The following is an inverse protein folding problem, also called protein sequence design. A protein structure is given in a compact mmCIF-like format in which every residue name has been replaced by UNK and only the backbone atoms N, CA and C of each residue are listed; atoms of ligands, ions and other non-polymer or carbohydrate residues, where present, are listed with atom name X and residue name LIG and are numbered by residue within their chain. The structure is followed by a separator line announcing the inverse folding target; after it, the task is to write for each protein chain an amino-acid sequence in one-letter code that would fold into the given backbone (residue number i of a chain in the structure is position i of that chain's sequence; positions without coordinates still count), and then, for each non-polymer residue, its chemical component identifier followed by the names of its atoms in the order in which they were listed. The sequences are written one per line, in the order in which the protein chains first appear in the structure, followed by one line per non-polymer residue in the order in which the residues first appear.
data_IF_347513638589
#
_entry.id   IF_347513638589
#
_cell.length_a   1.000
_cell.length_b   1.000
_cell.length_c   1.000
_cell.angle_alpha   90.00
_cell.angle_beta   90.00
_cell.angle_gamma   90.00
#
_symmetry.space_group_name_H-M   'P 1'
#
loop_
_entity.id
_entity.type
_entity.pdbx_description
1 polymer ?
#
# COMPACT_ATOMS: atom_id res chain seq x y z
N UNK A 1 9.16 -1.29 11.46
CA UNK A 1 7.62 -1.43 12.48
C UNK A 1 7.11 -2.46 12.33
N UNK A 2 5.35 -2.49 12.98
CA UNK A 2 4.73 -3.25 12.92
C UNK A 2 3.27 -2.55 13.20
N UNK A 3 3.46 -1.65 11.63
CA UNK A 3 2.03 -1.35 11.59
C UNK A 3 0.95 -2.12 11.78
N UNK A 4 0.83 -3.48 11.20
CA UNK A 4 -0.38 -4.25 12.16
C UNK A 4 -0.26 -4.53 13.41
N UNK A 5 0.82 -4.46 14.08
CA UNK A 5 0.73 -5.29 15.50
C UNK A 5 0.59 -3.86 16.66
N UNK A 6 0.74 -2.72 16.12
CA UNK A 6 0.31 -1.17 16.80
C UNK A 6 -0.82 -0.08 16.40
N UNK A 7 -1.86 -0.48 17.30
CA UNK A 7 -2.95 -0.41 16.16
C UNK A 7 -3.21 1.20 16.98
N UNK A 8 -2.20 2.15 17.14
CA UNK A 8 -2.43 2.90 18.03
C UNK A 8 -1.90 4.39 16.70
N UNK A 9 -0.91 3.25 15.91
CA UNK A 9 -0.23 4.22 14.53
C UNK A 9 -0.90 3.72 13.58
N UNK A 10 -2.39 4.86 13.37
CA UNK A 10 -3.13 4.59 12.45
C UNK A 10 -2.31 5.43 11.09
N UNK A 11 -3.38 5.74 9.86
CA UNK A 11 -2.48 6.20 8.79
C UNK A 11 -2.72 7.69 9.25
N UNK A 12 -4.23 8.35 9.65
CA UNK A 12 -4.50 9.61 10.54
C UNK A 12 -3.30 10.35 10.91
N UNK A 13 -3.13 9.49 12.37
CA UNK A 13 -2.27 9.75 13.16
C UNK A 13 -0.93 10.50 12.25
N UNK A 14 -0.53 8.94 12.08
CA UNK A 14 1.22 9.30 11.14
C UNK A 14 0.92 10.49 9.84
N UNK A 15 0.15 10.63 9.39
CA UNK A 15 0.03 11.55 8.54
C UNK A 15 0.25 13.17 8.98
N UNK A 16 -1.32 13.06 10.29
CA UNK A 16 -1.23 14.45 11.43
C UNK A 16 0.68 15.05 11.83
N UNK A 17 1.16 13.99 12.23
CA UNK A 17 2.22 14.33 12.81
C UNK A 17 3.66 14.81 11.67
N UNK A 18 3.28 14.14 10.37
CA UNK A 18 4.16 14.26 9.46
C UNK A 18 3.90 15.53 8.81
N UNK A 19 2.27 16.03 8.86
CA UNK A 19 2.29 17.13 8.31
C UNK A 19 2.56 18.30 9.23
N UNK A 20 2.39 18.38 10.41
CA UNK A 20 2.87 19.31 11.49
C UNK A 20 4.17 19.85 10.80
N UNK A 21 5.44 18.62 10.67
CA UNK A 21 6.95 18.51 10.82
C UNK A 21 6.76 19.46 9.64
N UNK A 22 6.16 18.60 8.56
CA UNK A 22 6.40 19.61 7.05
C UNK A 22 6.70 20.92 6.71
N UNK A 23 5.58 21.59 7.81
CA UNK A 23 5.24 22.66 8.12
C UNK A 23 6.45 23.54 9.07
N UNK A 24 7.11 22.84 9.89
CA UNK A 24 7.78 23.63 11.15
C UNK A 24 9.00 23.65 10.49
N UNK A 25 9.80 24.82 11.32
CA UNK A 25 11.05 25.26 11.02
C UNK A 25 12.27 24.24 10.94
N UNK A 26 12.57 23.77 9.86
CA UNK A 26 13.69 22.99 9.73
C UNK A 26 13.19 21.71 9.76
N UNK A 27 12.00 21.63 10.21
CA UNK A 27 11.07 20.29 9.69
C UNK A 27 11.62 19.16 11.22
N UNK A 28 11.64 20.05 12.30
CA UNK A 28 12.01 20.05 13.32
C UNK A 28 11.15 20.10 14.89
N UNK A 29 11.11 19.33 15.85
CA UNK A 29 10.70 20.06 16.83
C UNK A 29 10.78 18.85 17.89
N UNK A 30 10.90 19.88 19.17
CA UNK A 30 10.94 19.23 20.62
C UNK A 30 9.65 18.43 20.89
N UNK A 31 10.24 17.15 21.18
CA UNK A 31 9.26 15.98 21.55
C UNK A 31 7.54 16.58 22.60
N UNK A 32 8.59 17.41 23.59
CA UNK A 32 7.46 17.95 24.10
C UNK A 32 6.56 18.89 24.01
N UNK A 33 6.84 19.60 23.07
CA UNK A 33 6.16 20.27 22.12
C UNK A 33 5.51 19.96 21.21
N UNK A 34 5.58 19.22 20.28
CA UNK A 34 5.02 18.10 19.65
C UNK A 34 3.64 17.17 20.24
N UNK A 35 3.83 16.90 21.64
CA UNK A 35 3.20 16.41 22.32
C UNK A 35 1.98 16.97 23.08
N UNK A 36 2.71 18.25 23.51
CA UNK A 36 1.34 19.64 23.49
C UNK A 36 0.61 19.29 22.56
N UNK A 37 0.85 19.96 21.51
CA UNK A 37 0.21 20.28 19.94
C UNK A 37 -0.29 19.33 19.23
N UNK A 38 -0.16 18.20 19.82
CA UNK A 38 -1.36 17.03 18.94
C UNK A 38 -2.00 16.43 19.60
N UNK A 39 -1.61 16.11 21.06
CA UNK A 39 -2.47 16.14 21.85
C UNK A 39 -3.02 16.50 23.23
N UNK A 40 -3.24 17.47 23.54
CA UNK A 40 -2.98 19.00 24.42
C UNK A 40 -3.57 18.05 25.74
N UNK A 41 -3.11 18.40 26.83
CA UNK A 41 -3.20 18.60 28.25
C UNK A 41 -4.98 17.82 28.61
N UNK A 42 -5.61 18.88 27.99
CA UNK A 42 -6.80 18.53 28.85
C UNK A 42 -7.29 17.25 27.84
N UNK A 43 -7.09 16.74 27.11
CA UNK A 43 -7.43 15.77 26.47
C UNK A 43 -6.61 14.32 27.22
N UNK A 44 -5.65 14.56 27.85
CA UNK A 44 -4.86 13.74 29.16
C UNK A 44 -4.94 13.74 30.29
N UNK A 45 -5.89 14.90 31.03
CA UNK A 45 -5.79 15.14 32.24
C UNK A 45 -6.22 14.11 32.69
N UNK A 46 -7.06 12.62 32.58
CA UNK A 46 -7.74 11.56 33.58
C UNK A 46 -7.19 10.59 32.77
N UNK A 47 -6.11 10.37 31.95
CA UNK A 47 -5.63 9.12 31.41
C UNK A 47 -4.82 8.47 32.15
N UNK A 48 -4.69 7.03 31.98
CA UNK A 48 -3.72 6.40 32.78
C UNK A 48 -2.43 6.70 32.50
N UNK A 49 -2.02 6.78 31.21
CA UNK A 49 -0.85 7.66 30.85
C UNK A 49 -0.69 7.97 29.62
N UNK A 50 0.14 9.48 29.88
CA UNK A 50 0.31 10.76 28.99
C UNK A 50 0.31 10.03 27.87
N UNK A 51 -0.40 10.99 26.85
CA UNK A 51 -0.20 10.12 25.22
C UNK A 51 0.10 9.19 24.33
N UNK A 52 -0.77 8.00 25.10
CA UNK A 52 -0.18 6.88 24.95
C UNK A 52 -0.40 6.55 23.15
N UNK A 53 -0.88 7.44 22.08
CA UNK A 53 -1.52 7.44 20.95
C UNK A 53 -0.16 8.38 20.23
N UNK A 54 -0.10 9.00 20.55
CA UNK A 54 0.84 9.64 19.75
C UNK A 54 2.43 9.58 20.00
N UNK A 55 2.71 8.93 21.10
CA UNK A 55 4.28 8.40 21.36
C UNK A 55 4.19 7.11 20.64
N UNK A 56 3.15 5.95 20.60
CA UNK A 56 3.08 4.88 20.07
C UNK A 56 3.25 4.88 18.36
N UNK A 57 2.83 6.50 17.60
CA UNK A 57 3.17 6.96 16.49
C UNK A 57 4.20 7.47 16.24
N UNK A 58 4.76 8.01 16.87
CA UNK A 58 6.01 8.76 16.47
C UNK A 58 7.50 7.73 16.62
N UNK A 59 7.23 6.64 17.96
CA UNK A 59 7.66 5.42 17.59
C UNK A 59 8.04 4.34 16.60
N UNK A 60 6.80 4.36 15.63
CA UNK A 60 6.35 3.19 14.51
C UNK A 60 7.36 4.39 13.25
N UNK A 61 6.69 5.37 13.33
CA UNK A 61 7.55 6.38 12.64
C UNK A 61 8.93 6.33 12.27
N UNK A 62 9.51 6.34 13.34
CA UNK A 62 11.39 6.63 13.80
C UNK A 62 11.84 5.27 13.33
N UNK A 63 10.83 3.92 13.69
CA UNK A 63 11.35 2.84 13.38
C UNK A 63 11.16 2.25 11.46
N UNK A 64 10.34 3.09 10.87
CA UNK A 64 10.42 3.05 9.59
C UNK A 64 11.00 3.54 9.09
N UNK A 65 11.88 4.55 9.57
CA UNK A 65 12.83 5.83 9.21
C UNK A 65 12.10 6.96 8.60
N UNK A 66 10.49 6.81 8.41
CA UNK A 66 10.21 8.40 7.92
C UNK A 66 10.77 9.46 8.77
N UNK A 67 10.95 9.11 9.88
CA UNK A 67 10.91 10.42 11.05
C UNK A 67 12.57 10.08 11.82
N UNK A 68 13.59 10.28 12.07
CA UNK A 68 14.65 10.34 12.86
C UNK A 68 14.37 11.04 14.29
N UNK A 69 14.97 10.28 15.48
CA UNK A 69 14.73 11.46 16.81
C UNK A 69 16.40 11.60 17.45
N UNK A 70 16.68 12.53 17.51
CA UNK A 70 17.88 13.28 18.03
C UNK A 70 17.76 13.88 18.99
N UNK A 71 18.37 13.64 20.11
CA UNK A 71 18.54 13.94 21.49
C UNK A 71 16.77 13.77 22.01
N UNK A 72 16.23 15.08 22.27
CA UNK A 72 15.09 15.57 22.54
C UNK A 72 13.79 15.85 21.28
N UNK A 73 14.46 15.98 20.15
CA UNK A 73 13.51 16.32 18.86
C UNK A 73 13.55 15.16 17.97
N UNK A 74 12.47 15.18 17.01
CA UNK A 74 12.24 14.50 16.62
C UNK A 74 11.85 15.37 15.00
N UNK A 75 12.36 15.08 13.84
CA UNK A 75 12.68 15.31 12.61
C UNK A 75 12.07 14.57 11.40
N UNK A 76 12.07 15.21 10.24
CA UNK A 76 11.20 14.63 9.13
C UNK A 76 13.21 13.87 8.83
N UNK A 77 12.99 12.60 8.62
CA UNK A 77 14.25 11.80 7.94
C UNK A 77 15.21 12.76 6.85
N UNK A 78 16.11 12.72 6.75
CA UNK A 78 16.95 13.95 5.90
C UNK A 78 17.12 13.13 4.80
N UNK A 79 17.32 11.68 4.90
CA UNK A 79 17.76 10.69 4.02
C UNK A 79 16.56 10.68 2.98
N UNK A 80 15.24 10.88 3.37
CA UNK A 80 14.20 10.35 2.37
C UNK A 80 14.48 11.68 1.31
N UNK A 81 13.71 11.51 0.13
CA UNK A 81 13.83 12.55 -1.02
C UNK A 81 13.37 13.87 -1.15
N UNK A 82 13.98 14.52 -1.58
CA UNK A 82 13.93 15.94 -1.49
C UNK A 82 11.82 16.32 -1.58
N UNK A 83 11.50 15.82 -2.95
CA UNK A 83 10.03 16.09 -3.03
C UNK A 83 9.37 15.78 -1.61
N UNK A 84 9.49 14.16 -1.28
CA UNK A 84 8.95 13.92 0.06
C UNK A 84 8.73 14.61 1.44
N UNK A 85 10.21 15.39 1.33
CA UNK A 85 10.15 16.48 2.54
C UNK A 85 9.66 18.08 2.21
N UNK A 86 9.16 18.13 0.91
CA UNK A 86 8.79 19.34 0.13
C UNK A 86 7.40 19.83 1.19
N UNK A 87 6.97 20.58 1.54
CA UNK A 87 5.91 21.29 2.65
C UNK A 87 4.63 21.43 1.36
N UNK A 88 4.88 21.69 0.03
CA UNK A 88 3.95 21.26 -0.59
C UNK A 88 3.39 20.65 -1.76
N UNK A 89 4.33 19.31 -1.38
CA UNK A 89 4.36 17.89 -2.17
C UNK A 89 4.18 16.69 -0.86
N UNK A 90 5.04 16.73 0.09
CA UNK A 90 4.91 15.84 0.90
C UNK A 90 3.82 15.12 1.36
N UNK A 91 2.90 15.88 1.97
CA UNK A 91 1.65 15.60 2.31
C UNK A 91 0.96 14.66 1.20
N UNK A 92 1.08 15.09 0.07
CA UNK A 92 0.43 14.49 -0.99
C UNK A 92 1.01 13.14 -1.81
N UNK A 93 2.32 13.42 -1.46
CA UNK A 93 3.60 11.51 -1.61
C UNK A 93 3.57 10.79 -0.46
N UNK A 94 3.10 11.05 0.81
CA UNK A 94 3.25 10.22 1.79
C UNK A 94 2.95 9.17 1.65
N UNK A 95 1.78 8.38 1.49
CA UNK A 95 1.19 7.10 1.04
C UNK A 95 2.61 6.10 0.10
N UNK A 96 2.74 6.83 -0.86
CA UNK A 96 3.72 6.41 -1.98
C UNK A 96 5.37 6.05 -1.08
N UNK A 97 5.76 7.23 -0.67
CA UNK A 97 6.71 7.16 0.85
C UNK A 97 6.55 6.25 1.78
N UNK A 98 5.66 6.07 2.44
CA UNK A 98 5.34 5.04 3.46
C UNK A 98 5.65 3.62 2.64
N UNK A 99 4.82 3.35 1.18
CA UNK A 99 4.55 2.24 0.44
C UNK A 99 6.81 1.93 0.37
N UNK A 100 7.26 2.45 -0.41
CA UNK A 100 8.35 2.31 -0.20
C UNK A 100 9.45 1.77 0.86
N UNK A 101 8.97 2.91 2.42
CA UNK A 101 9.92 2.46 3.21
C UNK A 101 9.24 1.43 4.44
N UNK A 102 8.16 0.87 4.00
CA UNK A 102 7.09 -0.29 4.54
C UNK A 102 7.80 -1.81 3.66
N UNK A 103 8.41 -1.68 2.58
CA UNK A 103 8.37 -2.81 1.42
C UNK A 103 10.10 -2.85 1.07
N UNK A 104 10.67 -1.66 1.79
CA UNK A 104 12.14 -1.61 1.01
C UNK A 104 12.75 -2.29 2.52
N UNK A 105 12.04 -2.46 3.61
CA UNK A 105 12.52 -2.85 4.90
C UNK A 105 12.81 -4.17 4.91
N UNK A 106 14.28 -4.29 5.06
CA UNK A 106 14.35 -5.93 5.82
C UNK A 106 14.46 -6.31 7.61
N UNK A 107 13.67 -5.34 7.87
CA UNK A 107 12.37 -5.69 9.18
C UNK A 107 11.38 -6.66 9.43
N UNK A 108 11.85 -7.98 10.05
CA UNK A 108 10.60 -8.96 9.66
C UNK A 108 9.49 -8.96 9.80
N UNK A 109 9.29 -7.62 11.16
CA UNK A 109 7.96 -7.20 11.44
C UNK A 109 7.13 -6.55 10.14
N UNK A 110 8.16 -5.93 9.18
CA UNK A 110 7.69 -5.06 8.00
C UNK A 110 7.09 -6.39 6.71
N UNK A 111 7.79 -7.32 7.12
CA UNK A 111 8.05 -8.13 5.47
C UNK A 111 6.74 -9.24 6.28
N UNK A 112 6.05 -9.36 7.48
CA UNK A 112 4.69 -9.93 7.89
C UNK A 112 3.78 -8.86 7.37
N UNK A 113 3.84 -7.62 7.14
CA UNK A 113 2.77 -6.82 6.74
C UNK A 113 2.84 -6.95 4.58
N UNK A 114 4.03 -6.86 4.09
CA UNK A 114 3.77 -6.72 2.58
C UNK A 114 3.73 -7.96 2.34
N UNK A 115 3.63 -9.43 3.23
CA UNK A 115 2.80 -10.93 2.67
C UNK A 115 1.46 -10.94 2.64
N UNK A 116 1.16 -10.11 4.03
CA UNK A 116 -0.19 -10.02 4.11
C UNK A 116 -1.04 -8.96 3.19
N UNK A 117 -0.40 -7.83 2.57
CA UNK A 117 -0.96 -7.37 1.53
C UNK A 117 -0.58 -8.13 0.22
N UNK A 118 0.08 -8.36 -0.15
CA UNK A 118 0.79 -9.28 -1.44
C UNK A 118 -0.58 -10.14 -1.33
N UNK A 119 -0.87 -11.15 -0.02
CA UNK A 119 -1.59 -12.07 -0.05
C UNK A 119 -3.59 -11.70 0.02
N UNK A 120 -3.66 -10.39 -0.08
CA UNK A 120 -4.88 -10.07 -0.42
C UNK A 120 -4.65 -9.61 -1.56
N UNK A 121 -4.18 -8.48 -1.90
CA UNK A 121 -3.91 -8.25 -3.51
C UNK A 121 -4.12 -10.15 -4.38
N UNK A 122 -3.78 -11.14 -4.07
CA UNK A 122 -3.55 -12.13 -4.72
C UNK A 122 -4.83 -13.06 -4.49
N UNK A 123 -5.46 -12.40 -3.73
CA UNK A 123 -7.23 -13.00 -3.56
C UNK A 123 -7.86 -12.70 -4.89
N UNK A 124 -8.94 -13.23 -5.86
CA UNK A 124 -9.88 -13.20 -6.66
C UNK A 124 -10.85 -11.89 -5.91
N UNK A 125 -10.37 -10.46 -7.22
CA UNK A 125 -11.36 -9.42 -6.56
C UNK A 125 -12.91 -9.48 -6.62
N UNK A 126 -13.84 -10.86 -7.43
CA UNK A 126 -14.97 -11.04 -7.62
C UNK A 126 -15.43 -11.81 -6.52
N UNK A 127 -14.28 -12.30 -5.63
CA UNK A 127 -14.44 -13.22 -4.37
C UNK A 127 -13.70 -12.43 -3.40
N UNK A 128 -13.61 -11.85 -3.17
CA UNK A 128 -12.48 -11.15 -2.11
C UNK A 128 -12.89 -11.10 -0.42
N UNK A 129 -11.96 -11.54 0.47
CA UNK A 129 -12.97 -11.44 1.61
C UNK A 129 -12.95 -10.15 1.80
N UNK A 130 -14.09 -9.59 2.54
CA UNK A 130 -14.20 -8.30 2.63
C UNK A 130 -14.49 -7.99 4.05
N UNK A 131 -14.16 -8.54 4.92
CA UNK A 131 -14.36 -8.11 6.08
C UNK A 131 -13.65 -9.30 7.48
N UNK A 132 -13.37 -9.29 8.33
CA UNK A 132 -12.70 -10.20 9.00
C UNK A 132 -13.02 -11.75 9.15
N UNK A 133 -14.44 -11.70 9.67
CA UNK A 133 -14.97 -13.02 9.10
C UNK A 133 -14.43 -13.98 8.15
N UNK A 134 -14.75 -13.31 6.97
CA UNK A 134 -14.44 -13.96 5.90
C UNK A 134 -13.07 -14.17 5.43
N UNK A 135 -12.01 -13.22 5.70
CA UNK A 135 -10.81 -13.12 6.17
C UNK A 135 -10.22 -14.78 6.52
N UNK A 136 -10.75 -14.64 8.05
CA UNK A 136 -10.50 -15.94 8.80
C UNK A 136 -10.63 -17.20 7.98
N UNK A 137 -12.32 -17.04 7.69
CA UNK A 137 -12.27 -18.47 6.56
C UNK A 137 -11.85 -18.39 5.28
N UNK A 138 -11.06 -17.59 4.93
CA UNK A 138 -10.13 -17.56 3.60
C UNK A 138 -8.91 -18.37 4.26
N UNK A 139 -8.10 -17.41 5.38
CA UNK A 139 -6.91 -17.92 5.43
C UNK A 139 -6.62 -19.40 6.24
N UNK A 140 -8.15 -19.85 6.72
CA UNK A 140 -8.22 -21.09 7.35
C UNK A 140 -8.37 -22.47 5.82
N UNK A 141 -8.90 -21.57 5.08
CA UNK A 141 -9.26 -22.56 4.04
C UNK A 141 -7.55 -22.73 2.64
N UNK A 142 -7.39 -21.93 2.82
CA UNK A 142 -5.98 -22.13 2.34
C UNK A 142 -4.67 -22.43 3.07
N UNK A 143 -4.80 -22.43 4.30
CA UNK A 143 -3.53 -23.26 5.77
C UNK A 143 -2.54 -21.97 5.69
N UNK A 144 -3.02 -20.69 5.65
CA UNK A 144 -1.63 -19.54 5.23
C UNK A 144 -1.59 -18.94 6.61
N UNK A 145 -2.43 -19.57 8.05
CA UNK A 145 -2.54 -18.90 9.01
C UNK A 145 -1.18 -17.83 9.82
N UNK A 146 -0.13 -19.55 9.84
CA UNK A 146 1.31 -19.33 10.15
C UNK A 146 2.31 -18.47 10.05
N UNK A 147 1.74 -18.45 8.00
CA UNK A 147 2.56 -17.47 7.35
C UNK A 147 2.06 -16.06 7.47
N UNK A 148 0.92 -15.86 7.33
CA UNK A 148 0.29 -14.15 7.83
C UNK A 148 0.72 -14.19 8.57
N UNK A 149 0.50 -14.72 9.83
CA UNK A 149 0.09 -14.25 11.43
C UNK A 149 -1.03 -13.02 11.58
N UNK A 150 -1.94 -13.47 10.96
CA UNK A 150 -2.97 -12.87 10.58
C UNK A 150 -4.07 -13.12 11.29
N UNK A 151 -4.17 -13.27 12.65
CA UNK A 151 -5.06 -13.78 14.26
C UNK A 151 -5.64 -13.36 14.87
N UNK A 152 -6.21 -12.47 14.36
CA UNK A 152 -7.48 -11.28 15.01
C UNK A 152 -8.28 -9.91 14.18
N UNK A 153 -9.16 -9.66 14.19
CA UNK A 153 -9.65 -8.35 13.86
C UNK A 153 -9.18 -7.20 14.08
N UNK A 154 -8.19 -6.68 15.53
CA UNK A 154 -7.22 -5.81 15.06
C UNK A 154 -6.30 -5.82 14.26
N UNK A 155 -5.16 -6.95 13.83
CA UNK A 155 -4.36 -7.18 12.86
C UNK A 155 -5.37 -6.72 11.48
N UNK A 156 -6.22 -7.33 11.37
CA UNK A 156 -7.29 -7.20 10.32
C UNK A 156 -7.52 -5.30 9.94
N UNK A 157 -8.33 -4.97 11.24
CA UNK A 157 -8.48 -3.48 10.92
C UNK A 157 -7.47 -2.69 10.66
N UNK A 158 -5.81 -2.69 11.12
CA UNK A 158 -4.68 -2.40 10.73
C UNK A 158 -4.54 -2.33 9.01
N UNK A 159 -4.66 -3.45 9.04
CA UNK A 159 -4.80 -4.19 7.04
C UNK A 159 -5.49 -2.95 6.31
N UNK A 160 -6.97 -3.03 6.81
CA UNK A 160 -7.55 -3.01 5.90
C UNK A 160 -7.61 -0.81 5.74
N UNK A 161 -7.34 -0.24 6.78
CA UNK A 161 -6.46 0.91 7.29
C UNK A 161 -5.65 1.48 6.43
N UNK A 162 -4.41 0.79 6.58
CA UNK A 162 -3.39 0.72 5.52
C UNK A 162 -3.36 0.92 4.45
N UNK A 163 -3.86 -0.34 4.03
CA UNK A 163 -3.92 -0.96 2.38
C UNK A 163 -4.79 0.39 1.92
N UNK A 164 -6.01 0.54 2.35
CA UNK A 164 -6.60 2.03 2.01
C UNK A 164 -6.27 2.88 1.74
N UNK A 165 -5.29 3.62 2.67
CA UNK A 165 -4.12 4.64 2.63
C UNK A 165 -3.10 4.54 1.64
N UNK A 166 -2.86 3.83 1.68
CA UNK A 166 -1.81 3.38 0.04
C UNK A 166 -2.09 3.33 -0.89
N UNK A 167 -3.63 3.05 -1.16
CA UNK A 167 -4.58 3.17 -2.69
C UNK A 167 -4.09 1.57 -3.15
N UNK A 168 -3.78 0.57 -2.11
CA UNK A 168 -4.36 -0.95 -2.43
C UNK A 168 -5.37 -1.31 -2.51
N UNK A 169 -6.09 -0.75 -1.43
CA UNK A 169 -7.48 -1.48 -1.30
C UNK A 169 -8.55 -0.09 -1.41
N UNK A 170 -9.54 -0.94 -1.73
CA UNK A 170 -10.76 0.16 -1.64
C UNK A 170 -11.97 -0.33 -0.87
N UNK A 171 -12.16 1.05 0.28
CA UNK A 171 -13.49 0.34 1.41
C UNK A 171 -14.72 1.10 1.38
N UNK A 172 -15.67 0.85 1.32
CA UNK A 172 -17.04 1.27 1.07
C UNK A 172 -18.03 0.82 2.17
N UNK A 173 -18.47 1.57 2.62
CA UNK A 173 -20.04 1.25 3.76
C UNK A 173 -21.26 0.48 2.72
N UNK A 174 -21.35 -0.60 2.76
CA UNK A 174 -22.65 -1.01 2.09
C UNK A 174 -23.40 -1.71 3.22
N UNK A 175 -24.63 -1.17 3.20
CA UNK A 175 -25.65 -1.53 4.12
C UNK A 175 -24.97 -1.21 5.29
N UNK A 176 -24.41 -0.55 6.09
CA UNK A 176 -24.03 0.01 7.04
C UNK A 176 -22.89 -0.84 7.59
N UNK A 177 -22.34 -1.48 7.24
CA UNK A 177 -20.91 -2.32 7.24
C UNK A 177 -19.82 -2.07 6.38
N UNK A 178 -18.45 -1.59 6.70
CA UNK A 178 -17.10 -1.26 5.93
C UNK A 178 -16.88 -3.09 5.02
N UNK A 179 -16.61 -2.64 3.93
CA UNK A 179 -16.47 -3.31 3.12
C UNK A 179 -15.42 -3.57 2.35
N UNK A 180 -14.17 -4.37 2.48
CA UNK A 180 -12.77 -3.39 1.52
C UNK A 180 -12.44 -4.58 0.69
N UNK A 181 -12.16 -4.16 -0.77
CA UNK A 181 -11.95 -5.27 -1.95
C UNK A 181 -10.40 -4.91 -1.77
N UNK A 182 -9.62 -5.30 -2.31
CA UNK A 182 -8.39 -5.30 -3.31
C UNK A 182 -8.07 -4.64 -4.39
N UNK A 183 -8.17 -3.15 -4.54
CA UNK A 183 -7.98 -2.43 -5.32
C UNK A 183 -6.61 -1.44 -5.51
N UNK A 184 -5.76 -2.04 -6.28
CA UNK A 184 -4.85 -1.11 -6.68
C UNK A 184 -4.35 0.05 -7.42
N UNK A 185 -5.76 0.52 -7.88
CA UNK A 185 -5.95 1.74 -8.88
C UNK A 185 -5.27 2.94 -8.73
N UNK A 186 -5.83 3.16 -7.29
CA UNK A 186 -4.88 4.56 -6.96
C UNK A 186 -3.35 4.36 -6.82
N UNK A 187 -3.00 3.39 -6.18
CA UNK A 187 -1.10 2.97 -5.74
C UNK A 187 -0.66 3.19 -6.79
N UNK A 188 -1.29 2.40 -8.42
CA UNK A 188 -0.54 2.54 -9.87
C UNK A 188 -0.82 3.76 -10.68
N UNK A 189 -1.68 4.06 -10.43
CA UNK A 189 -2.12 5.88 -10.67
C UNK A 189 -1.31 7.03 -10.54
N UNK A 190 -0.40 7.05 -9.20
CA UNK A 190 0.55 7.45 -8.59
C UNK A 190 1.79 7.55 -9.05
N UNK A 191 1.97 6.23 -9.40
CA UNK A 191 3.03 5.70 -9.69
C UNK A 191 3.45 5.57 -10.94
N UNK A 192 2.48 6.34 -11.87
CA UNK A 192 2.99 6.04 -13.59
C UNK A 192 4.07 6.73 -13.95
N UNK A 193 4.16 7.50 -13.82
CA UNK A 193 5.55 8.56 -14.32
C UNK A 193 6.72 8.04 -13.80
N UNK A 194 6.63 7.08 -12.60
CA UNK A 194 8.09 6.74 -12.32
C UNK A 194 7.91 4.95 -13.05
N UNK A 195 7.35 4.40 -13.27
CA UNK A 195 6.99 2.78 -14.03
C UNK A 195 7.07 2.98 -15.54
N UNK A 196 6.71 4.12 -15.59
CA UNK A 196 6.98 4.66 -17.82
C UNK A 196 8.60 5.11 -18.18
N UNK A 197 8.84 5.74 -16.97
CA UNK A 197 10.29 6.53 -17.05
C UNK A 197 10.57 7.04 -18.40
N UNK A 198 9.96 8.29 -18.77
CA UNK A 198 9.56 9.25 -19.50
C UNK A 198 9.60 8.03 -20.85
N UNK A 199 9.10 6.82 -20.94
CA UNK A 199 8.17 6.28 -21.95
C UNK A 199 6.81 6.46 -21.91
N UNK A 200 6.44 6.55 -23.11
CA UNK A 200 5.02 6.55 -23.94
C UNK A 200 4.35 5.34 -23.48
N UNK A 201 5.50 4.04 -24.65
CA UNK A 201 4.55 2.84 -24.59
C UNK A 201 5.74 1.57 -24.18
N UNK A 202 5.40 0.64 -23.59
CA UNK A 202 6.24 0.13 -22.72
C UNK A 202 5.52 -1.41 -23.29
N UNK A 203 6.73 -2.72 -23.08
CA UNK A 203 5.52 -4.12 -23.14
C UNK A 203 5.16 -3.65 -21.98
N UNK A 204 3.46 -4.86 -21.54
CA UNK A 204 3.39 -5.10 -20.70
C UNK A 204 4.11 -5.81 -19.93
N UNK A 205 4.69 -6.76 -19.85
CA UNK A 205 5.68 -7.58 -19.10
C UNK A 205 7.09 -6.49 -18.35
N UNK A 206 7.20 -5.61 -19.60
CA UNK A 206 8.23 -4.51 -18.51
C UNK A 206 7.31 -3.50 -17.84
N UNK A 207 5.92 -3.21 -18.09
CA UNK A 207 5.98 -2.46 -16.51
C UNK A 207 4.97 -3.02 -15.78
N UNK A 208 4.66 -4.44 -15.69
CA UNK A 208 4.71 -5.30 -14.48
C UNK A 208 6.12 -5.14 -13.81
N UNK A 209 7.31 -5.82 -14.29
CA UNK A 209 8.03 -5.54 -13.47
C UNK A 209 8.99 -4.26 -12.70
N UNK A 210 8.45 -3.57 -13.46
CA UNK A 210 8.73 -1.75 -13.30
C UNK A 210 7.94 -1.64 -12.16
N UNK A 211 6.69 -2.47 -12.24
CA UNK A 211 5.94 -2.23 -11.35
C UNK A 211 6.06 -3.00 -9.72
N UNK A 212 6.28 -4.19 -10.19
CA UNK A 212 7.36 -4.85 -8.83
C UNK A 212 8.14 -4.19 -8.12
N UNK A 213 9.47 -3.59 -9.13
CA UNK A 213 10.09 -3.31 -8.33
C UNK A 213 9.94 -1.93 -7.32
N UNK A 214 9.33 -1.38 -7.98
CA UNK A 214 8.12 0.11 -6.86
C UNK A 214 7.69 -0.69 -5.83
N UNK A 215 7.08 -1.76 -5.34
CA UNK A 215 5.92 -2.56 -4.90
C UNK A 215 6.11 -4.22 -5.06
N UNK A 216 6.96 -4.57 -4.11
CA UNK A 216 7.11 -5.61 -4.25
C UNK A 216 5.60 -6.79 -4.02
N UNK A 217 4.61 -6.41 -3.78
CA UNK A 217 3.55 -6.75 -3.84
C UNK A 217 3.13 -7.07 -4.81
N UNK A 218 3.42 -6.67 -5.96
CA UNK A 218 2.60 -7.35 -7.48
C UNK A 218 3.76 -8.36 -8.00
N UNK A 219 2.89 -9.04 -8.90
CA UNK A 219 3.66 -9.75 -10.31
C UNK A 219 5.30 -9.42 -9.81
N UNK A 220 5.85 -10.67 -9.73
CA UNK A 220 7.65 -10.52 -9.66
C UNK A 220 7.79 -10.59 -8.82
N UNK A 221 7.52 -9.83 -7.59
CA UNK A 221 8.30 -8.68 -6.47
C UNK A 221 7.98 -10.36 -5.48
N UNK A 222 8.85 -10.02 -4.34
CA UNK A 222 9.20 -10.89 -3.90
C UNK A 222 8.42 -11.31 -2.52
N UNK A 223 7.29 -10.41 -2.10
CA UNK A 223 5.90 -11.00 -1.41
C UNK A 223 5.24 -11.71 -2.36
N UNK A 224 5.18 -11.62 -3.77
CA UNK A 224 4.03 -11.71 -4.18
C UNK A 224 4.47 -13.17 -4.53
N UNK A 225 5.68 -13.47 -5.06
CA UNK A 225 6.40 -14.89 -5.04
C UNK A 225 6.22 -16.00 -3.58
N UNK A 226 6.78 -15.04 -2.44
CA UNK A 226 6.33 -16.07 -1.13
C UNK A 226 4.88 -16.14 -0.82
N UNK A 227 4.11 -15.18 -1.43
CA UNK A 227 2.32 -15.65 -1.62
C UNK A 227 2.25 -17.32 -2.18
N UNK A 228 2.27 -16.66 -3.57
CA UNK A 228 2.51 -17.58 -4.76
C UNK A 228 2.42 -19.14 -4.41
N UNK A 229 3.93 -19.19 -3.35
CA UNK A 229 4.38 -20.56 -3.29
C UNK A 229 3.51 -21.20 -2.21
N UNK A 230 2.66 -20.30 -1.15
CA UNK A 230 2.11 -20.80 -0.21
C UNK A 230 0.43 -21.43 -0.95
N UNK A 231 -0.33 -20.31 -1.39
CA UNK A 231 -1.72 -21.04 -2.05
C UNK A 231 -1.49 -21.94 -3.36
N UNK A 232 -2.36 -21.39 -4.33
CA UNK A 232 -2.14 -21.72 -5.91
C UNK A 232 -1.40 -20.52 -7.00
N UNK A 233 -0.05 -21.29 -7.15
CA UNK A 233 0.69 -21.07 -8.31
C UNK A 233 -0.28 -20.61 -9.41
N UNK A 234 -0.11 -19.09 -10.03
CA UNK A 234 -0.89 -18.56 -10.40
C UNK A 234 -0.03 -19.06 -12.18
N UNK A 235 -1.21 -18.96 -12.94
CA UNK A 235 -0.20 -19.68 -14.27
C UNK A 235 0.48 -18.24 -15.18
N UNK A 236 1.76 -18.81 -15.86
CA UNK A 236 2.69 -17.81 -16.41
C UNK A 236 1.71 -17.17 -17.56
N UNK A 237 2.21 -15.98 -17.20
CA UNK A 237 1.93 -14.71 -18.00
C UNK A 237 0.50 -14.25 -17.40
N UNK A 238 -0.45 -14.79 -16.92
CA UNK A 238 -1.27 -14.59 -16.66
C UNK A 238 -1.43 -13.31 -15.09
N UNK A 239 -2.22 -12.41 -15.31
CA UNK A 239 -1.83 -11.50 -13.93
C UNK A 239 -3.42 -12.00 -13.26
N UNK A 240 -3.18 -11.18 -11.70
CA UNK A 240 -4.19 -11.49 -10.56
C UNK A 240 -5.10 -10.87 -11.07
N UNK A 241 -6.43 -11.35 -10.59
CA UNK A 241 -7.89 -10.63 -11.08
C UNK A 241 -7.70 -9.14 -10.85
N UNK A 242 -7.02 -8.57 -9.83
CA UNK A 242 -6.58 -7.48 -8.85
C UNK A 242 -6.25 -6.75 -9.70
N UNK A 243 -5.20 -6.96 -10.49
CA UNK A 243 -3.82 -6.34 -11.19
C UNK A 243 -4.69 -5.94 -12.78
N UNK A 244 -5.19 -7.08 -13.19
CA UNK A 244 -5.73 -6.79 -14.18
C UNK A 244 -7.13 -5.91 -14.49
N UNK A 245 -7.67 -6.18 -12.92
CA UNK A 245 -9.02 -5.02 -13.06
C UNK A 245 -8.52 -3.62 -12.97
N UNK A 246 -7.89 -2.96 -12.06
CA UNK A 246 -7.17 -2.44 -12.03
C UNK A 246 -6.56 -1.59 -13.14
N UNK A 247 -5.96 -2.64 -14.45
CA UNK A 247 -5.64 -2.16 -15.60
C UNK A 247 -6.48 -1.85 -16.72
N UNK A 248 -7.88 -2.14 -16.39
CA UNK A 248 -8.88 -2.19 -17.42
C UNK A 248 -9.92 -0.90 -17.25
N UNK A 249 -10.00 -0.61 -15.75
CA UNK A 249 -10.44 0.37 -15.05
C UNK A 249 -9.73 1.63 -15.31
N UNK A 250 -8.17 1.00 -15.27
CA UNK A 250 -7.25 2.65 -16.11
C UNK A 250 -7.82 3.19 -17.25
N UNK A 251 -8.09 1.98 -18.25
CA UNK A 251 -8.11 2.25 -19.23
C UNK A 251 -9.30 2.85 -19.48
N UNK A 252 -10.35 2.41 -19.15
CA UNK A 252 -11.62 2.99 -19.16
C UNK A 252 -11.13 4.17 -18.68
N UNK A 253 -10.98 4.86 -18.15
CA UNK A 253 -10.97 6.19 -17.42
C UNK A 253 -9.89 6.83 -18.32
N UNK A 254 -9.86 6.49 -19.53
CA UNK A 254 -8.61 6.74 -20.55
C UNK A 254 -6.95 7.51 -19.71
N UNK A 255 -6.55 6.62 -18.78
CA UNK A 255 -4.87 6.63 -18.13
C UNK A 255 -4.23 6.11 -18.98
N UNK A 256 -4.40 4.71 -19.69
CA UNK A 256 -3.75 4.09 -20.36
C UNK A 256 -4.55 3.18 -21.55
N UNK A 257 -3.89 3.20 -22.40
CA UNK A 257 -4.51 2.09 -23.57
C UNK A 257 -3.92 0.97 -23.67
N UNK A 258 -4.84 -0.47 -23.60
CA UNK A 258 -3.66 -1.86 -23.76
C UNK A 258 -3.58 -1.96 -25.25
N UNK A 259 -2.75 -2.56 -25.94
CA UNK A 259 -2.86 -2.92 -27.26
C UNK A 259 -1.88 -4.52 -27.62
N UNK A 260 -2.74 -4.91 -27.96
CA UNK A 260 -2.35 -6.57 -28.39
C UNK A 260 -2.07 -6.42 -29.80
N UNK A 261 -0.34 -6.54 -30.10
CA UNK A 261 0.40 -6.75 -31.42
C UNK A 261 0.36 -8.03 -31.55
N UNK A 262 0.74 -8.16 -33.21
CA UNK A 262 0.78 -9.34 -33.38
C UNK A 262 2.00 -10.43 -33.38
N UNK A 263 2.74 -9.79 -33.22
CA UNK A 263 4.52 -10.52 -32.85
C UNK A 263 5.38 -10.54 -31.61
N UNK A 264 4.18 -10.01 -30.47
CA UNK A 264 4.85 -9.56 -29.31
C UNK A 264 4.44 -10.39 -27.86
N UNK A 265 5.12 -10.63 -26.91
CA UNK A 265 4.54 -11.76 -25.81
C UNK A 265 3.13 -11.24 -25.33
N UNK A 266 2.97 -11.82 -24.84
CA UNK A 266 1.05 -11.82 -24.86
C UNK A 266 1.16 -11.70 -22.93
N UNK A 267 0.51 -10.87 -22.15
CA UNK A 267 -0.06 -10.79 -20.88
C UNK A 267 -1.28 -11.05 -20.74
N UNK A 268 -1.85 -12.25 -19.86
CA UNK A 268 -3.47 -12.56 -19.92
C UNK A 268 -3.74 -11.51 -18.87
N UNK A 269 -5.09 -10.79 -19.01
CA UNK A 269 -5.89 -10.14 -18.18
C UNK A 269 -6.81 -11.29 -17.76
N UNK A 270 -6.98 -11.71 -16.50
CA UNK A 270 -8.61 -12.53 -16.37
C UNK A 270 -9.07 -11.38 -15.76
N UNK A 271 -10.85 -11.82 -16.27
CA UNK A 271 -11.91 -11.51 -15.65
C UNK A 271 -12.75 -11.93 -14.78
N UNK A 272 -13.71 -12.02 -14.66
CA UNK A 272 -14.79 -13.16 -13.35
C UNK A 272 -14.12 -14.99 -13.98
N UNK A 273 -14.18 -15.26 -12.82
CA UNK A 273 -13.60 -16.98 -13.22
C UNK A 273 -12.40 -17.39 -13.81
N UNK A 274 -11.29 -16.46 -13.81
CA UNK A 274 -10.77 -16.78 -14.62
C UNK A 274 -10.46 -16.55 -16.10
N UNK A 275 -11.45 -16.19 -16.62
CA UNK A 275 -11.87 -16.53 -17.97
C UNK A 275 -10.84 -14.91 -18.45
N UNK A 276 -10.13 -15.40 -20.10
CA UNK A 276 -9.49 -14.57 -20.68
C UNK A 276 -10.05 -14.45 -21.89
N UNK A 277 -11.07 -13.06 -22.22
CA UNK A 277 -11.50 -12.93 -23.85
C UNK A 277 -10.46 -12.44 -24.61
N UNK A 278 -10.58 -11.72 -25.68
CA UNK A 278 -9.47 -11.12 -26.86
C UNK A 278 -8.90 -9.72 -26.18
N UNK A 279 -9.55 -9.01 -25.41
CA UNK A 279 -9.78 -7.59 -24.78
C UNK A 279 -8.58 -7.96 -23.94
N UNK A 280 -8.45 -9.36 -23.16
CA UNK A 280 -7.85 -9.49 -21.72
C UNK A 280 -6.52 -10.34 -22.47
N UNK A 281 -6.11 -10.53 -24.29
CA UNK A 281 -4.57 -10.40 -24.64
C UNK A 281 -4.00 -9.43 -24.52
N UNK A 282 -2.84 -8.87 -23.89
CA UNK A 282 -2.23 -7.36 -23.82
C UNK A 282 -0.51 -8.26 -23.97
N UNK A 283 -0.47 -7.04 -25.42
CA UNK A 283 1.06 -6.84 -25.55
C UNK A 283 2.16 -5.61 -24.51
N UNK A 284 0.87 -5.01 -25.07
CA UNK A 284 1.75 -2.94 -24.24
C UNK A 284 0.54 -2.17 -24.27
N UNK A 285 1.43 -1.48 -23.40
CA UNK A 285 0.77 -0.40 -22.50
C UNK A 285 1.21 1.49 -22.91
N UNK A 286 0.24 1.44 -22.83
CA UNK A 286 0.69 3.36 -23.68
C UNK A 286 -0.05 4.10 -22.63
N UNK A 287 0.53 4.62 -21.65
CA UNK A 287 0.53 6.15 -20.82
C UNK A 287 0.13 7.21 -21.28
N UNK A 288 -1.38 7.58 -21.45
CA UNK A 288 -1.82 8.84 -22.27
C UNK A 288 -1.91 10.18 -21.41
N UNK A 289 -0.77 10.58 -20.63
CA UNK A 289 -0.40 11.32 -19.47
C UNK A 289 -1.39 11.86 -18.47
N UNK A 290 -0.48 12.79 -17.71
CA UNK A 290 -1.36 13.08 -16.77
C UNK A 290 -2.65 14.44 -17.13
N UNK A 291 -4.07 13.64 -16.68
CA UNK A 291 -4.67 14.54 -16.76
C UNK A 291 -5.08 15.50 -16.20
N UNK A 292 -5.20 16.68 -16.12
CA UNK A 292 -5.38 17.83 -15.82
C UNK A 292 -6.44 17.59 -14.75
#
# INVERSE_FOLDING_TARGET
MSVLKQPLATPSRVRGVFRYLLSTKNQREKIEVLEKILSPDELVKNAPSPRPMLRATINEMVKVGLLVKEDEEIAINSDLPENARNPQLGDKLLPDTLAELFFASKNEDEEDFGRVCAWYLAQDIYDAPGNWDEVEIQVNKQKVGDFLKMSNNTLYGQLDDWMCYLGLAWGQALAGKRITVPDPIAYIKRNFKHIFNEDKEILLIDFITRLARKCPLFETGKFREEVESQVDIRQPNYLSTSTAFALFRLQEEGYVKLLRKSDADLMLLPKINNQVDDDGRISHIIWQGEKL
#
